data_IF_489846461846
#
_entry.id   IF_489846461846
#
_cell.length_a   1.000
_cell.length_b   1.000
_cell.length_c   1.000
_cell.angle_alpha   90.00
_cell.angle_beta   90.00
_cell.angle_gamma   90.00
#
_symmetry.space_group_name_H-M   'P 1'
#
loop_
_entity.id
_entity.type
_entity.pdbx_description
1 polymer ?
#
# COMPACT_ATOMS: atom_id res chain seq x y z
N UNK A 1 7.49 -12.58 61.03
CA UNK A 1 6.94 -13.29 59.72
C UNK A 1 6.57 -14.33 59.71
N UNK A 2 6.35 -15.10 60.47
CA UNK A 2 6.69 -16.91 60.54
C UNK A 2 5.13 -16.65 61.49
N UNK A 3 4.39 -15.82 62.61
CA UNK A 3 3.27 -16.11 63.35
C UNK A 3 2.06 -16.19 62.11
N UNK A 4 1.84 -15.11 60.85
CA UNK A 4 0.87 -14.93 60.21
C UNK A 4 0.46 -16.67 59.45
N UNK A 5 1.43 -17.16 58.98
CA UNK A 5 1.16 -18.97 58.80
C UNK A 5 0.96 -19.48 59.27
N UNK A 6 1.23 -19.97 60.82
CA UNK A 6 0.74 -20.58 61.26
C UNK A 6 -0.39 -20.37 61.19
N UNK A 7 -0.87 -19.71 62.19
CA UNK A 7 -2.34 -18.80 62.20
C UNK A 7 -3.51 -18.90 60.89
N UNK A 8 -2.62 -18.79 59.85
CA UNK A 8 -3.41 -19.18 58.50
C UNK A 8 -3.85 -20.46 58.39
N UNK A 9 -2.66 -21.42 58.69
CA UNK A 9 -2.70 -23.10 58.77
C UNK A 9 -4.02 -23.51 59.39
N UNK A 10 -3.74 -23.19 60.43
CA UNK A 10 -4.63 -23.22 61.61
C UNK A 10 -6.49 -22.98 61.15
N UNK A 11 -6.63 -21.78 61.07
CA UNK A 11 -7.36 -21.48 60.55
C UNK A 11 -8.25 -22.23 59.09
N UNK A 12 -7.39 -22.73 58.52
CA UNK A 12 -7.20 -23.38 57.01
C UNK A 12 -8.03 -25.09 57.50
N UNK A 13 -7.23 -25.44 58.72
CA UNK A 13 -7.43 -26.82 59.26
C UNK A 13 -8.61 -27.03 59.82
N UNK A 14 -9.58 -26.06 60.25
CA UNK A 14 -10.74 -26.13 60.95
C UNK A 14 -11.68 -25.74 60.19
N UNK A 15 -11.28 -25.22 59.03
CA UNK A 15 -12.94 -25.16 58.03
C UNK A 15 -12.63 -26.45 57.31
N UNK A 16 -11.59 -27.13 57.23
CA UNK A 16 -11.44 -28.38 56.91
C UNK A 16 -12.33 -29.65 57.52
N UNK A 17 -12.84 -29.70 58.78
CA UNK A 17 -13.53 -30.29 59.87
C UNK A 17 -12.06 -31.79 59.86
N UNK A 18 -11.31 -31.09 59.97
CA UNK A 18 -9.79 -32.37 60.55
C UNK A 18 -9.86 -32.83 61.96
N UNK A 19 -9.38 -33.96 62.63
CA UNK A 19 -10.04 -34.10 63.91
C UNK A 19 -8.94 -33.81 64.63
N UNK A 20 -8.92 -33.32 66.36
CA UNK A 20 -8.11 -32.51 67.06
C UNK A 20 -6.88 -33.44 67.32
N UNK A 21 -7.11 -34.97 67.21
CA UNK A 21 -5.90 -35.95 66.92
C UNK A 21 -5.00 -35.60 65.45
N UNK A 22 -5.80 -34.74 64.34
CA UNK A 22 -4.67 -35.25 63.29
C UNK A 22 -4.33 -33.95 63.07
N UNK A 23 -4.49 -32.71 63.86
CA UNK A 23 -3.81 -31.58 64.24
C UNK A 23 -2.59 -31.53 65.12
N UNK A 24 -2.55 -32.57 66.15
CA UNK A 24 -1.37 -32.71 66.59
C UNK A 24 -0.35 -33.02 66.00
N UNK A 25 -0.57 -34.32 65.38
CA UNK A 25 0.19 -35.16 64.36
C UNK A 25 0.96 -33.97 63.58
N UNK A 26 -0.07 -32.83 62.98
CA UNK A 26 0.68 -32.03 61.63
C UNK A 26 1.44 -31.43 62.37
N UNK A 27 1.17 -30.99 63.68
CA UNK A 27 2.33 -29.46 64.85
C UNK A 27 3.62 -30.72 64.76
N UNK A 28 3.48 -31.58 64.91
CA UNK A 28 4.70 -32.50 65.44
C UNK A 28 5.50 -32.89 64.04
N UNK A 29 5.11 -33.12 62.80
CA UNK A 29 5.41 -32.82 61.68
C UNK A 29 5.70 -31.79 61.24
N UNK A 30 5.10 -30.72 61.31
CA UNK A 30 5.98 -29.24 60.93
C UNK A 30 7.08 -28.71 62.20
N UNK A 31 6.80 -29.31 63.35
CA UNK A 31 8.22 -28.97 64.40
C UNK A 31 9.21 -30.02 64.38
N UNK A 32 9.09 -31.44 63.24
CA UNK A 32 10.04 -32.13 63.02
C UNK A 32 10.84 -31.66 61.55
N UNK A 33 9.87 -31.12 61.42
CA UNK A 33 10.33 -30.21 59.44
C UNK A 33 11.18 -28.89 60.05
N UNK A 34 10.81 -28.24 60.83
CA UNK A 34 11.61 -26.74 61.31
C UNK A 34 12.92 -27.14 62.16
N UNK A 35 12.88 -28.36 62.94
CA UNK A 35 14.04 -28.83 63.49
C UNK A 35 14.94 -29.45 62.87
N UNK A 36 14.52 -29.97 61.49
CA UNK A 36 15.30 -31.04 60.38
C UNK A 36 15.84 -29.52 59.39
N UNK A 37 15.07 -28.37 58.67
CA UNK A 37 15.31 -27.37 57.99
C UNK A 37 15.78 -26.32 58.28
N UNK A 38 16.50 -26.31 60.07
CA UNK A 38 17.49 -25.65 60.69
C UNK A 38 18.88 -26.61 60.57
N UNK A 39 19.13 -27.33 59.08
CA UNK A 39 20.52 -27.45 59.09
C UNK A 39 20.97 -25.64 58.82
N UNK A 40 21.86 -25.00 59.18
CA UNK A 40 22.85 -24.05 58.52
C UNK A 40 23.83 -24.70 57.50
N UNK A 41 22.80 -24.92 55.94
CA UNK A 41 23.72 -25.23 55.29
C UNK A 41 25.35 -24.21 54.63
N UNK A 42 26.14 -24.76 55.59
CA UNK A 42 27.57 -23.97 55.24
C UNK A 42 27.54 -22.95 54.08
N UNK A 43 27.92 -22.07 54.36
CA UNK A 43 28.32 -20.69 53.37
C UNK A 43 29.13 -21.27 52.02
N UNK A 44 29.97 -21.79 52.18
CA UNK A 44 30.26 -22.48 51.36
C UNK A 44 29.44 -23.88 50.24
N UNK A 45 28.53 -24.01 50.54
CA UNK A 45 28.01 -24.86 49.79
C UNK A 45 26.78 -23.90 48.93
N UNK A 46 26.45 -22.51 49.92
CA UNK A 46 25.31 -21.58 49.25
C UNK A 46 26.36 -21.09 48.09
N UNK A 47 27.77 -20.51 48.38
CA UNK A 47 28.60 -19.89 47.34
C UNK A 47 28.72 -21.01 45.96
N UNK A 48 28.94 -22.79 46.46
CA UNK A 48 29.21 -22.89 45.55
C UNK A 48 27.64 -23.19 44.79
N UNK A 49 26.68 -23.48 45.26
CA UNK A 49 25.75 -23.70 44.53
C UNK A 49 25.11 -22.15 43.43
N UNK A 50 25.29 -20.84 43.85
CA UNK A 50 25.23 -19.80 43.70
C UNK A 50 26.37 -19.42 42.24
N UNK A 51 27.38 -20.53 42.41
CA UNK A 51 28.38 -19.77 41.47
C UNK A 51 28.07 -21.39 40.64
N UNK A 52 27.91 -22.27 40.84
CA UNK A 52 27.23 -23.11 39.70
C UNK A 52 25.47 -22.84 38.90
N UNK A 53 24.83 -21.68 39.35
CA UNK A 53 23.70 -20.88 38.83
C UNK A 53 24.35 -19.90 38.01
N UNK A 54 24.91 -19.35 38.72
CA UNK A 54 25.94 -18.06 37.74
C UNK A 54 26.69 -18.74 36.47
N UNK A 55 27.17 -19.60 36.25
CA UNK A 55 27.73 -20.09 35.32
C UNK A 55 27.04 -20.50 34.12
N UNK A 56 25.84 -21.00 34.86
CA UNK A 56 24.69 -21.27 33.56
C UNK A 56 24.27 -20.24 32.82
N UNK A 57 24.20 -18.92 33.29
CA UNK A 57 24.17 -17.32 32.50
C UNK A 57 24.50 -17.13 31.06
N UNK A 58 25.71 -17.60 30.87
CA UNK A 58 26.92 -17.61 29.99
C UNK A 58 26.63 -17.72 28.73
N UNK A 59 25.39 -18.97 28.14
CA UNK A 59 25.16 -19.83 27.19
C UNK A 59 24.23 -18.76 26.35
N UNK A 60 23.35 -17.95 27.05
CA UNK A 60 22.45 -17.19 25.99
C UNK A 60 22.58 -15.82 24.72
N UNK A 61 23.60 -15.54 25.48
CA UNK A 61 24.65 -14.75 24.41
C UNK A 61 24.60 -14.99 22.81
N UNK A 62 25.18 -16.23 22.26
CA UNK A 62 25.19 -16.30 21.72
C UNK A 62 24.00 -16.57 20.35
N UNK A 63 22.80 -17.21 21.09
CA UNK A 63 21.42 -17.00 20.15
C UNK A 63 21.12 -15.55 19.81
N UNK A 64 21.73 -14.52 20.18
CA UNK A 64 21.23 -12.74 19.99
C UNK A 64 22.18 -12.59 18.32
N UNK A 65 23.57 -13.14 18.26
CA UNK A 65 23.84 -12.86 17.28
C UNK A 65 23.89 -13.54 15.69
N UNK A 66 23.23 -14.32 15.88
CA UNK A 66 22.44 -15.36 14.32
C UNK A 66 21.18 -14.29 14.09
N UNK A 67 20.38 -13.47 15.37
CA UNK A 67 18.82 -13.01 14.79
C UNK A 67 19.53 -11.29 14.67
N UNK A 68 20.21 -11.01 15.07
CA UNK A 68 20.46 -9.41 14.75
C UNK A 68 20.58 -8.91 13.47
N UNK A 69 21.16 -9.82 12.31
CA UNK A 69 21.23 -9.33 11.26
C UNK A 69 19.78 -9.63 10.69
N UNK A 70 19.35 -10.74 11.17
CA UNK A 70 17.73 -10.67 10.19
C UNK A 70 17.35 -9.79 10.93
N UNK A 71 17.02 -9.34 12.31
CA UNK A 71 16.14 -7.94 12.56
C UNK A 71 16.44 -6.90 12.24
N UNK A 72 17.57 -6.91 12.15
CA UNK A 72 17.84 -5.14 10.88
C UNK A 72 17.86 -4.97 9.76
N UNK A 73 17.84 -6.43 9.44
CA UNK A 73 16.94 -6.19 7.84
C UNK A 73 15.78 -6.41 7.71
N UNK A 74 14.75 -7.02 8.76
CA UNK A 74 13.14 -6.65 8.55
C UNK A 74 12.98 -4.97 9.26
N UNK A 75 14.30 -4.88 9.69
CA UNK A 75 13.95 -3.26 10.19
C UNK A 75 13.74 -2.39 9.28
N UNK A 76 14.83 -2.52 8.63
CA UNK A 76 15.58 -2.08 7.15
C UNK A 76 14.22 -2.05 5.95
N UNK A 77 13.53 -3.57 5.95
CA UNK A 77 12.78 -3.44 5.30
C UNK A 77 11.40 -2.53 5.74
N UNK A 78 11.36 -2.58 7.15
CA UNK A 78 10.35 -1.88 7.75
C UNK A 78 10.08 -0.57 7.32
N UNK A 79 11.30 0.25 7.35
CA UNK A 79 11.37 1.77 7.31
C UNK A 79 11.55 1.70 5.53
N UNK A 80 11.84 0.94 4.96
CA UNK A 80 11.38 0.93 3.37
C UNK A 80 9.98 0.86 3.08
N UNK A 81 9.43 0.34 3.57
CA UNK A 81 7.92 0.10 3.36
C UNK A 81 7.06 1.21 3.92
N UNK A 82 7.80 1.32 5.28
CA UNK A 82 6.96 2.72 5.73
C UNK A 82 7.02 3.66 5.16
N UNK A 83 8.64 4.11 4.63
CA UNK A 83 9.24 5.16 4.00
C UNK A 83 8.63 5.55 2.57
N UNK A 84 7.56 4.08 1.71
CA UNK A 84 7.47 4.37 0.69
C UNK A 84 6.06 4.75 1.29
N UNK A 85 5.74 4.36 1.46
CA UNK A 85 3.81 4.85 2.16
C UNK A 85 3.94 6.19 2.38
N UNK A 86 4.94 7.11 3.27
CA UNK A 86 5.05 8.13 3.54
C UNK A 86 5.61 9.00 2.05
N UNK A 87 5.98 8.54 1.68
CA UNK A 87 6.70 8.79 0.09
C UNK A 87 5.48 9.24 -1.38
N UNK A 88 4.66 8.70 -0.57
CA UNK A 88 3.32 8.82 -1.78
C UNK A 88 2.93 9.98 -1.59
N UNK A 89 2.45 10.07 -0.22
CA UNK A 89 1.74 11.32 0.31
C UNK A 89 2.26 12.78 0.35
N UNK A 90 3.56 12.20 -0.13
CA UNK A 90 4.52 13.94 0.08
C UNK A 90 4.32 14.91 -0.41
N UNK A 91 4.09 16.05 -0.14
CA UNK A 91 4.32 17.26 -0.84
C UNK A 91 5.36 17.63 -1.21
N UNK A 92 5.02 18.58 -2.48
CA UNK A 92 6.11 19.08 -3.20
C UNK A 92 7.13 20.04 -2.25
N UNK A 93 8.50 19.98 -1.76
CA UNK A 93 9.52 20.25 -0.92
C UNK A 93 9.90 19.50 0.30
N UNK A 94 9.15 18.04 0.30
CA UNK A 94 9.29 17.36 1.45
C UNK A 94 10.69 16.23 1.15
N UNK A 95 10.94 15.92 1.92
CA UNK A 95 12.12 15.00 1.87
C UNK A 95 12.11 13.55 1.11
N UNK A 96 10.99 13.28 1.31
CA UNK A 96 10.59 11.89 0.21
C UNK A 96 9.92 12.11 -0.74
N UNK A 97 9.87 13.23 -0.97
CA UNK A 97 9.19 14.01 -2.75
C UNK A 97 10.25 13.30 -4.11
N UNK A 98 11.35 13.72 -3.86
CA UNK A 98 12.12 13.03 -5.08
C UNK A 98 12.38 11.69 -5.32
N UNK A 99 11.69 10.51 -4.08
CA UNK A 99 11.56 9.11 -4.36
C UNK A 99 10.17 9.16 -4.98
N UNK A 100 9.51 9.78 -4.53
CA UNK A 100 8.02 10.26 -5.29
C UNK A 100 7.75 10.38 -6.85
N UNK A 101 8.57 11.04 -7.07
CA UNK A 101 8.78 11.56 -8.30
C UNK A 101 9.53 10.37 -9.36
N UNK A 102 10.80 9.63 -8.44
CA UNK A 102 11.50 8.92 -9.44
C UNK A 102 10.48 7.98 -9.51
N UNK A 103 9.97 6.93 -8.19
CA UNK A 103 8.77 6.31 -8.72
C UNK A 103 7.94 6.23 -9.37
N UNK A 104 6.79 7.56 -9.54
CA UNK A 104 6.30 7.54 -10.49
C UNK A 104 6.30 7.78 -12.09
N UNK A 105 8.22 8.40 -12.24
CA UNK A 105 8.59 7.91 -13.71
C UNK A 105 8.97 6.69 -14.06
N UNK A 106 9.35 5.48 -13.40
CA UNK A 106 9.33 4.36 -13.46
C UNK A 106 7.78 3.57 -13.90
N UNK A 107 6.77 4.00 -13.08
CA UNK A 107 5.53 3.47 -13.45
C UNK A 107 5.23 4.39 -14.91
N UNK A 108 5.48 5.69 -15.48
CA UNK A 108 4.71 6.30 -16.10
C UNK A 108 5.59 5.59 -17.49
N UNK A 109 6.72 5.31 -17.09
CA UNK A 109 7.67 4.06 -18.46
C UNK A 109 7.01 2.71 -19.26
N UNK A 110 6.54 2.27 -17.74
CA UNK A 110 5.73 1.05 -17.85
C UNK A 110 4.52 1.19 -18.56
N UNK A 111 3.44 1.71 -17.79
CA UNK A 111 2.31 2.41 -18.05
C UNK A 111 1.81 4.03 -18.47
N UNK A 112 2.49 4.06 -19.84
CA UNK A 112 1.63 5.66 -20.24
C UNK A 112 0.53 5.98 -20.02
N UNK A 113 -0.57 4.89 -19.71
CA UNK A 113 -2.03 5.74 -19.28
C UNK A 113 -1.90 6.07 -17.94
N UNK A 114 -0.82 5.82 -16.95
CA UNK A 114 -1.05 6.23 -15.67
C UNK A 114 -0.65 7.98 -15.51
N UNK A 115 -0.01 8.46 -16.84
CA UNK A 115 0.59 9.82 -16.59
C UNK A 115 -0.96 11.20 -16.27
N UNK A 116 -2.55 10.28 -16.27
CA UNK A 116 -3.56 10.59 -16.24
C UNK A 116 -3.82 10.57 -14.38
N UNK A 117 -3.44 9.58 -14.37
CA UNK A 117 -2.84 9.39 -12.44
C UNK A 117 -1.94 10.67 -11.59
N UNK A 118 -1.15 10.55 -12.75
CA UNK A 118 -0.21 12.25 -12.04
C UNK A 118 -0.60 13.10 -11.99
N UNK A 119 -1.07 13.99 -13.34
CA UNK A 119 -1.73 15.06 -13.89
C UNK A 119 -3.03 15.17 -12.65
N UNK A 120 -3.70 14.29 -11.87
CA UNK A 120 -4.71 14.43 -11.35
C UNK A 120 -3.60 14.72 -9.83
N UNK A 121 -2.93 13.62 -9.43
CA UNK A 121 -2.48 14.27 -8.30
C UNK A 121 -1.33 15.48 -8.18
N UNK A 122 -1.24 15.68 -9.53
CA UNK A 122 -0.09 17.17 -9.26
C UNK A 122 -0.96 18.10 -9.34
N UNK A 123 -2.52 18.14 -9.71
CA UNK A 123 -4.06 19.21 -9.40
C UNK A 123 -4.28 19.24 -7.68
N UNK A 124 -3.74 17.74 -7.06
CA UNK A 124 -4.29 17.55 -5.41
C UNK A 124 -3.54 18.12 -4.90
N UNK A 125 -1.92 18.26 -5.35
CA UNK A 125 -0.48 18.81 -4.29
C UNK A 125 -0.67 20.55 -4.98
N UNK A 126 -1.28 21.20 -5.92
CA UNK A 126 -1.60 22.54 -6.16
C UNK A 126 -2.81 22.99 -4.79
N UNK A 127 -3.38 22.45 -5.12
CA UNK A 127 -4.81 22.46 -3.85
C UNK A 127 -4.14 22.70 -2.50
N UNK A 128 -3.66 21.34 -2.53
CA UNK A 128 -2.64 21.37 -0.66
C UNK A 128 -2.22 22.31 -0.79
N UNK A 129 -1.34 22.64 -1.35
CA UNK A 129 0.16 23.62 -1.25
C UNK A 129 -1.24 25.39 -1.40
N UNK A 130 -2.05 25.34 -1.83
CA UNK A 130 -2.68 26.41 -1.74
C UNK A 130 -3.46 26.80 -0.48
N UNK A 131 -4.32 25.80 -0.18
CA UNK A 131 -4.75 25.46 1.18
C UNK A 131 -3.75 25.97 2.12
N UNK A 132 -2.26 25.22 2.11
CA UNK A 132 -1.80 25.26 3.44
C UNK A 132 -0.48 26.84 3.07
N UNK A 133 -1.25 27.51 2.70
CA UNK A 133 -0.63 29.17 2.18
C UNK A 133 1.17 28.76 1.88
N UNK A 134 1.44 27.50 1.63
CA UNK A 134 2.78 27.36 1.23
C UNK A 134 3.34 28.09 0.28
N UNK A 135 4.44 28.18 0.47
CA UNK A 135 5.66 29.04 -0.50
C UNK A 135 5.59 29.28 -2.10
N UNK A 136 4.99 30.51 -2.61
CA UNK A 136 5.07 30.51 -3.98
C UNK A 136 5.55 29.89 -5.05
N UNK A 137 7.43 29.84 -4.63
CA UNK A 137 7.85 28.96 -5.63
C UNK A 137 7.84 27.53 -5.88
N UNK A 138 7.31 26.82 -4.49
CA UNK A 138 6.70 25.41 -4.56
C UNK A 138 5.68 25.33 -5.17
N UNK A 139 4.75 26.41 -5.29
CA UNK A 139 3.73 26.27 -5.95
C UNK A 139 3.93 26.67 -7.67
N UNK A 140 4.77 27.09 -7.73
CA UNK A 140 5.20 28.01 -9.48
C UNK A 140 5.29 26.99 -9.81
N UNK A 141 6.51 25.64 -8.84
CA UNK A 141 6.87 24.41 -9.65
C UNK A 141 6.17 23.41 -9.71
N UNK A 142 5.10 23.12 -8.84
CA UNK A 142 4.37 22.26 -9.41
C UNK A 142 2.81 22.55 -10.37
N UNK A 143 3.11 24.01 -10.67
CA UNK A 143 2.02 24.51 -11.72
C UNK A 143 2.73 23.46 -12.83
N UNK A 144 3.80 24.17 -13.05
CA UNK A 144 4.80 24.07 -14.68
C UNK A 144 4.92 22.99 -14.37
N UNK A 145 5.12 21.54 -13.48
CA UNK A 145 4.74 20.06 -13.46
C UNK A 145 3.10 19.48 -14.42
N UNK A 146 2.29 19.63 -13.69
CA UNK A 146 1.27 20.47 -14.12
C UNK A 146 1.16 20.60 -15.54
N UNK A 147 1.59 21.44 -16.06
CA UNK A 147 1.42 22.12 -16.83
C UNK A 147 2.24 20.94 -18.15
N UNK A 148 3.37 20.84 -17.90
CA UNK A 148 3.56 19.44 -18.63
C UNK A 148 3.03 18.59 -18.87
N UNK A 149 2.36 17.87 -17.77
CA UNK A 149 1.39 16.65 -18.03
C UNK A 149 0.73 16.38 -18.79
N UNK A 150 0.22 17.49 -18.59
CA UNK A 150 -1.58 17.98 -19.71
C UNK A 150 -1.02 18.04 -21.04
N UNK A 151 0.03 18.52 -21.41
CA UNK A 151 0.51 18.50 -22.49
C UNK A 151 0.80 17.05 -23.63
N UNK A 152 0.52 15.99 -22.80
CA UNK A 152 0.57 14.49 -22.97
C UNK A 152 -0.18 13.95 -23.96
N UNK A 153 -0.14 13.24 -24.69
CA UNK A 153 -1.52 12.57 -25.55
C UNK A 153 -2.23 11.74 -25.26
N UNK A 154 -1.96 10.91 -24.21
CA UNK A 154 -2.64 9.95 -23.95
C UNK A 154 -3.36 10.30 -21.97
N UNK A 155 -4.14 11.34 -22.73
CA UNK A 155 -5.15 12.29 -21.28
C UNK A 155 -6.76 12.14 -21.48
N UNK A 156 -7.28 11.16 -20.10
CA UNK A 156 -8.43 10.87 -19.87
C UNK A 156 -9.20 11.93 -19.57
N UNK A 157 -10.68 12.17 -20.38
CA UNK A 157 -11.41 13.13 -20.22
C UNK A 157 -11.68 13.49 -18.38
N UNK A 158 -12.51 12.01 -17.85
CA UNK A 158 -12.59 12.05 -16.59
C UNK A 158 -11.85 12.66 -15.68
N UNK A 159 -10.52 12.19 -15.76
CA UNK A 159 -9.23 12.95 -14.82
C UNK A 159 -8.80 14.19 -14.89
N UNK A 160 -9.34 14.90 -16.15
CA UNK A 160 -8.87 15.92 -16.21
C UNK A 160 -9.71 17.14 -15.99
N UNK A 161 -11.06 15.99 -16.17
CA UNK A 161 -12.23 17.48 -15.11
C UNK A 161 -12.14 17.38 -13.62
N UNK A 162 -11.88 16.01 -13.36
CA UNK A 162 -11.28 15.40 -11.93
C UNK A 162 -10.13 17.26 -11.68
N UNK A 163 -9.36 17.39 -12.55
CA UNK A 163 -7.94 17.94 -12.12
C UNK A 163 -8.46 19.26 -12.51
N UNK A 164 -9.37 19.98 -13.01
CA UNK A 164 -10.04 21.16 -13.13
C UNK A 164 -10.26 21.53 -11.71
N UNK A 165 -11.78 20.34 -11.11
CA UNK A 165 -12.38 20.59 -10.23
C UNK A 165 -11.53 21.23 -8.76
N UNK A 166 -10.30 20.32 -8.66
CA UNK A 166 -9.28 20.85 -8.15
C UNK A 166 -8.58 21.47 -8.07
N UNK A 167 -8.01 22.46 -8.98
CA UNK A 167 -7.60 23.66 -9.82
C UNK A 167 -8.72 24.94 -9.25
N UNK A 168 -9.94 24.66 -9.55
CA UNK A 168 -10.87 25.57 -9.01
C UNK A 168 -10.59 26.02 -7.27
N UNK A 169 -10.80 24.58 -6.60
CA UNK A 169 -11.06 24.88 -5.19
C UNK A 169 -9.41 25.64 -4.79
N UNK A 170 -8.44 24.75 -5.59
CA UNK A 170 -6.82 25.46 -5.36
C UNK A 170 -6.80 27.41 -5.21
N UNK A 171 -7.83 27.72 -6.21
CA UNK A 171 -7.69 29.29 -7.02
C UNK A 171 -8.90 29.88 -5.79
N UNK A 172 -9.83 29.50 -5.16
CA UNK A 172 -10.37 29.84 -3.73
C UNK A 172 -9.91 29.78 -2.97
N UNK A 173 -8.85 29.02 -2.67
CA UNK A 173 -7.79 28.42 -1.37
C UNK A 173 -6.84 29.63 -1.36
N UNK A 174 -6.07 30.18 -2.36
CA UNK A 174 -4.69 30.90 -2.94
C UNK A 174 -5.20 32.37 -2.28
N UNK A 175 -3.83 32.39 -2.55
CA UNK A 175 -3.66 34.19 -2.33
C UNK A 175 -4.03 34.73 -3.58
N UNK A 176 -3.50 35.79 -3.61
CA UNK A 176 -4.20 37.06 -4.90
C UNK A 176 -3.01 36.82 -5.70
N UNK A 177 -1.71 36.90 -5.22
CA UNK A 177 -0.47 36.89 -6.52
C UNK A 177 -0.38 34.97 -7.01
N UNK A 178 -1.25 34.23 -6.55
CA UNK A 178 -0.90 32.77 -6.87
C UNK A 178 -2.29 32.65 -7.97
N UNK A 179 -3.08 32.91 -7.59
CA UNK A 179 -5.05 33.28 -8.09
C UNK A 179 -4.53 33.13 -9.81
N UNK A 180 -3.83 34.10 -10.26
CA UNK A 180 -3.79 34.13 -11.86
C UNK A 180 -2.99 33.48 -12.65
N UNK A 181 -1.87 32.60 -11.42
CA UNK A 181 -1.33 31.59 -12.08
C UNK A 181 -1.88 30.08 -12.29
N UNK A 182 -2.81 29.97 -11.13
CA UNK A 182 -4.01 28.78 -10.89
C UNK A 182 -5.12 29.08 -12.24
N UNK A 183 -5.54 30.22 -12.49
CA UNK A 183 -6.33 30.35 -13.27
C UNK A 183 -6.01 30.34 -14.91
N UNK A 184 -4.81 30.87 -15.02
CA UNK A 184 -3.51 30.22 -16.26
C UNK A 184 -3.88 28.82 -16.80
N UNK A 185 -3.59 28.02 -15.60
CA UNK A 185 -3.48 26.45 -15.35
C UNK A 185 -4.94 25.98 -15.63
N UNK A 186 -6.19 26.96 -14.99
CA UNK A 186 -7.57 26.09 -15.25
C UNK A 186 -8.05 26.58 -17.26
N UNK A 187 -7.77 27.87 -17.74
CA UNK A 187 -7.96 27.73 -18.71
C UNK A 187 -6.98 26.95 -19.93
N UNK A 188 -5.94 26.28 -19.61
CA UNK A 188 -4.95 25.34 -20.33
C UNK A 188 -5.46 23.76 -20.22
N UNK A 189 -6.42 24.10 -19.08
CA UNK A 189 -6.85 22.94 -18.97
C UNK A 189 -8.21 22.13 -19.50
N UNK A 190 -9.14 23.66 -19.51
CA UNK A 190 -10.32 23.78 -20.27
C UNK A 190 -10.41 23.13 -22.13
N UNK A 191 -9.26 24.09 -22.43
CA UNK A 191 -9.07 23.94 -23.42
C UNK A 191 -8.47 22.42 -23.88
N UNK A 192 -7.41 21.89 -23.34
CA UNK A 192 -7.03 20.22 -23.57
C UNK A 192 -8.85 19.54 -23.09
N UNK A 193 -9.60 19.40 -22.39
CA UNK A 193 -10.77 18.65 -22.24
C UNK A 193 -11.58 18.93 -23.65
N UNK A 194 -11.09 20.45 -24.35
CA UNK A 194 -12.27 20.42 -25.72
C UNK A 194 -11.83 20.00 -26.90
N UNK A 195 -10.59 20.52 -27.05
CA UNK A 195 -9.49 19.06 -28.12
C UNK A 195 -10.28 17.84 -27.85
N UNK A 196 -10.12 17.38 -26.41
CA UNK A 196 -10.21 15.49 -26.26
C UNK A 196 -11.63 15.32 -27.14
N UNK A 197 -12.75 16.36 -26.66
CA UNK A 197 -14.33 16.02 -27.07
C UNK A 197 -14.14 16.20 -28.81
N UNK A 198 -13.64 17.16 -29.21
CA UNK A 198 -13.66 17.74 -30.82
C UNK A 198 -12.99 16.16 -31.71
N UNK A 199 -11.68 15.72 -30.69
CA UNK A 199 -10.97 14.47 -31.45
C UNK A 199 -12.09 13.68 -31.18
N UNK A 200 -12.62 12.79 -30.33
CA UNK A 200 -13.48 12.25 -29.91
C UNK A 200 -15.03 11.93 -30.77
N UNK A 201 -15.36 13.14 -31.58
CA UNK A 201 -16.48 13.33 -31.95
C UNK A 201 -16.00 13.32 -33.86
N UNK A 202 -14.60 13.72 -34.06
CA UNK A 202 -14.31 13.24 -35.63
C UNK A 202 -13.90 12.04 -35.62
N UNK A 203 -13.63 11.25 -34.56
CA UNK A 203 -13.21 9.32 -34.35
C UNK A 203 -14.55 8.64 -34.61
N UNK A 204 -15.46 9.38 -34.02
CA UNK A 204 -17.09 8.63 -33.98
C UNK A 204 -17.34 8.98 -35.49
N UNK A 205 -17.10 9.86 -36.86
CA UNK A 205 -17.67 10.21 -38.01
C UNK A 205 -16.41 9.23 -39.09
N UNK A 206 -15.36 9.10 -38.57
CA UNK A 206 -14.56 8.24 -39.35
C UNK A 206 -14.66 6.47 -39.11
N UNK A 207 -15.38 6.16 -38.13
CA UNK A 207 -16.22 5.28 -37.58
C UNK A 207 -17.06 4.65 -38.96
N UNK A 208 -17.81 5.58 -39.00
CA UNK A 208 -19.13 5.87 -39.44
C UNK A 208 -19.07 5.73 -41.15
N UNK A 209 -18.04 6.20 -41.83
CA UNK A 209 -17.55 6.06 -43.06
C UNK A 209 -17.43 4.91 -43.54
N UNK A 210 -16.06 4.02 -42.59
CA UNK A 210 -15.37 3.14 -43.24
C UNK A 210 -16.55 1.68 -43.53
N UNK A 211 -17.51 1.55 -42.10
CA UNK A 211 -18.64 0.58 -42.32
C UNK A 211 -20.01 0.77 -43.73
N UNK A 212 -19.47 2.18 -43.86
CA UNK A 212 -20.38 2.20 -45.19
C UNK A 212 -19.68 1.85 -46.49
N UNK A 213 -18.31 2.08 -46.40
CA UNK A 213 -17.82 1.88 -47.25
C UNK A 213 -17.46 0.27 -47.58
N UNK A 214 -17.16 -0.62 -46.37
CA UNK A 214 -17.42 -2.33 -46.64
C UNK A 214 -19.01 -2.62 -46.94
N UNK A 215 -19.99 -1.97 -46.24
CA UNK A 215 -21.11 -2.25 -47.12
C UNK A 215 -21.30 -2.23 -48.59
N UNK A 216 -20.45 -1.40 -49.28
CA UNK A 216 -21.27 -0.93 -50.50
C UNK A 216 -20.50 -2.13 -51.70
N UNK A 217 -19.21 -2.57 -50.89
CA UNK A 217 -18.00 -3.31 -51.74
C UNK A 217 -18.84 -4.80 -51.77
N UNK A 218 -19.80 -5.40 -51.39
CA UNK A 218 -20.21 -7.00 -51.20
C UNK A 218 -21.73 -6.72 -51.59
N UNK A 219 -22.24 -5.51 -51.76
CA UNK A 219 -23.34 -5.30 -53.20
C UNK A 219 -22.87 -5.72 -54.49
N UNK A 220 -21.92 -5.20 -54.83
CA UNK A 220 -21.48 -5.64 -56.25
C UNK A 220 -21.04 -6.89 -57.30
N UNK A 221 -20.24 -7.62 -55.79
CA UNK A 221 -20.01 -8.77 -56.42
C UNK A 221 -21.38 -10.41 -56.13
N UNK A 222 -22.32 -9.88 -55.68
CA UNK A 222 -23.73 -10.67 -55.26
C UNK A 222 -24.36 -10.96 -56.84
N UNK A 223 -24.03 -9.55 -57.69
CA UNK A 223 -25.06 -9.34 -58.93
C UNK A 223 -24.29 -9.72 -60.39
N UNK A 224 -23.55 -10.28 -60.04
CA UNK A 224 -21.73 -11.19 -61.31
C UNK A 224 -22.48 -12.44 -60.82
N UNK A 225 -23.01 -12.96 -59.92
CA UNK A 225 -23.00 -14.84 -60.23
C UNK A 225 -24.31 -15.22 -60.81
N UNK A 226 -25.32 -14.63 -60.32
CA UNK A 226 -27.03 -14.67 -60.83
C UNK A 226 -27.37 -15.15 -62.58
N UNK A 227 -25.93 -14.57 -62.96
CA UNK A 227 -26.14 -14.90 -64.82
C UNK A 227 -25.39 -15.83 -65.89
N UNK A 228 -24.49 -16.48 -64.91
CA UNK A 228 -23.85 -17.57 -65.23
C UNK A 228 -23.68 -18.94 -65.23
N UNK A 229 -25.03 -19.69 -64.55
CA UNK A 229 -25.65 -20.99 -64.42
C UNK A 229 -26.70 -21.77 -65.41
N UNK A 230 -26.22 -21.33 -66.33
CA UNK A 230 -27.46 -22.15 -67.71
C UNK A 230 -26.09 -22.26 -68.97
N UNK A 231 -26.66 -23.93 -69.55
CA UNK A 231 -26.17 -24.05 -69.75
C UNK A 231 -24.89 -25.52 -69.93
N UNK A 232 -25.00 -26.83 -70.43
CA UNK A 232 -24.16 -28.10 -70.52
C UNK A 232 -24.13 -28.61 -69.30
N UNK A 233 -24.27 -29.77 -69.73
CA UNK A 233 -24.88 -30.94 -70.70
C UNK A 233 -23.92 -32.25 -70.44
N UNK A 234 -24.65 -33.41 -71.20
CA UNK A 234 -24.35 -34.89 -70.64
C UNK A 234 -23.21 -35.25 -71.84
N UNK A 235 -22.48 -36.38 -70.84
CA UNK A 235 -22.00 -37.36 -71.41
C UNK A 235 -20.65 -38.14 -70.38
N UNK A 236 -21.05 -39.45 -70.67
CA UNK A 236 -20.93 -40.92 -71.14
C UNK A 236 -19.50 -41.02 -70.58
N UNK A 237 -19.55 -42.11 -69.76
CA UNK A 237 -19.39 -44.01 -69.91
C UNK A 237 -17.59 -44.31 -70.42
N UNK A 238 -17.12 -45.21 -69.73
CA UNK A 238 -16.12 -45.74 -69.90
C UNK A 238 -14.62 -45.66 -68.81
N UNK A 239 -14.26 -47.22 -68.51
CA UNK A 239 -14.12 -48.12 -68.36
C UNK A 239 -12.85 -48.22 -67.58
N UNK A 240 -12.67 -49.89 -67.06
CA UNK A 240 -11.48 -50.66 -66.61
C UNK A 240 -11.01 -50.05 -64.91
N UNK A 241 -11.24 -51.61 -64.08
CA UNK A 241 -11.07 -52.69 -64.60
C UNK A 241 -11.57 -53.04 -62.75
#
# INVERSE_FOLDING_TARGET
MNKDFEDQLIRELETEGITPDEKDELFDVINMVKKTSGINRSENFKKAYLNKLSNQKKEKFFYSQIYIPALLFTFLLFILIAGTVSAQKSLPGQPLYPVKILSENIIKTVNPSFNNEILKRRSEEIKSLSEQKKDSGLLQKTLDNYSKELETKSTNSVKIEESKKNLEEAKEASVEKNKKKIEEAIEKTENKILEIHDEDQNRGESIKIEVKSAQTSHEEENNKIEKKGGHEGESEQKEKD
#
